data_IF_369270121444
#
_entry.id   IF_369270121444
#
_cell.length_a   1.000
_cell.length_b   1.000
_cell.length_c   1.000
_cell.angle_alpha   90.00
_cell.angle_beta   90.00
_cell.angle_gamma   90.00
#
_symmetry.space_group_name_H-M   'P 1'
#
loop_
_entity.id
_entity.type
_entity.pdbx_description
1 polymer ?
#
# COMPACT_ATOMS: atom_id res chain seq x y z
N UNK A 1 1.29 14.19 -9.14
CA UNK A 1 1.46 15.21 -7.98
C UNK A 1 1.93 15.16 -6.64
N UNK A 2 2.76 15.91 -5.71
CA UNK A 2 2.92 15.57 -4.61
C UNK A 2 1.93 14.59 -3.71
N UNK A 3 1.10 15.28 -3.92
CA UNK A 3 -0.12 14.79 -3.27
C UNK A 3 -1.02 13.09 -3.31
N UNK A 4 -0.04 12.83 -4.45
CA UNK A 4 -0.59 11.81 -4.86
C UNK A 4 0.23 10.18 -4.04
N UNK A 5 1.34 10.59 -3.90
CA UNK A 5 2.09 9.30 -3.50
C UNK A 5 1.84 9.57 -1.58
N UNK A 6 1.52 10.68 -1.27
CA UNK A 6 1.07 10.47 0.21
C UNK A 6 0.14 9.84 0.27
N UNK A 7 -1.11 9.93 -0.27
CA UNK A 7 -2.51 9.81 -0.55
C UNK A 7 -2.23 8.81 -0.74
N UNK A 8 -1.59 7.94 -1.95
CA UNK A 8 -1.69 6.53 -1.42
C UNK A 8 -1.13 5.72 -0.50
N UNK A 9 -0.20 6.38 0.27
CA UNK A 9 0.19 5.52 1.06
C UNK A 9 -0.43 5.81 2.24
N UNK A 10 -1.02 7.10 2.89
CA UNK A 10 -1.96 7.02 3.80
C UNK A 10 -3.54 6.12 3.55
N UNK A 11 -3.48 5.89 2.12
CA UNK A 11 -4.64 5.25 2.30
C UNK A 11 -4.60 4.00 2.40
N UNK A 12 -3.47 3.09 1.86
CA UNK A 12 -2.93 1.84 2.34
C UNK A 12 -3.12 1.05 4.06
N UNK A 13 -2.34 2.35 4.63
CA UNK A 13 -2.86 1.98 6.15
C UNK A 13 -3.79 2.33 6.72
N UNK A 14 -4.92 3.24 6.18
CA UNK A 14 -6.04 3.10 6.61
C UNK A 14 -7.35 1.93 6.17
N UNK A 15 -6.95 1.49 4.84
CA UNK A 15 -7.37 0.17 4.52
C UNK A 15 -7.30 -1.19 5.30
N UNK A 16 -5.39 -1.28 5.68
CA UNK A 16 -5.48 -2.06 6.61
C UNK A 16 -6.29 -2.07 7.57
N UNK A 17 -6.05 -1.11 8.46
CA UNK A 17 -6.62 -1.30 9.85
C UNK A 17 -8.20 -1.24 9.62
N UNK A 18 -9.01 -0.95 8.47
CA UNK A 18 -10.60 -0.93 8.69
C UNK A 18 -10.62 -2.16 8.13
N UNK A 19 -9.52 -3.63 7.14
CA UNK A 19 -10.05 -4.42 7.15
C UNK A 19 -9.95 -5.94 8.21
N UNK A 20 -8.87 -4.96 9.12
CA UNK A 20 -8.40 -5.63 10.31
C UNK A 20 -9.76 -5.42 11.46
N UNK A 21 -10.12 -4.30 11.49
CA UNK A 21 -11.23 -4.46 12.19
C UNK A 21 -12.43 -5.01 11.94
N UNK A 22 -13.37 -5.16 10.63
CA UNK A 22 -14.14 -5.75 9.72
C UNK A 22 -13.68 -7.04 10.05
N UNK A 23 -12.76 -7.60 10.05
CA UNK A 23 -12.42 -9.35 10.07
C UNK A 23 -12.81 -9.36 11.74
N UNK A 24 -12.33 -8.59 12.37
CA UNK A 24 -12.65 -9.05 13.68
C UNK A 24 -14.26 -8.60 14.38
N UNK A 25 -15.02 -7.72 13.62
CA UNK A 25 -16.59 -7.82 13.73
C UNK A 25 -16.95 -9.27 13.30
N UNK A 26 -15.87 -9.79 11.90
CA UNK A 26 -17.34 -10.79 11.37
C UNK A 26 -16.71 -12.20 12.14
N UNK A 27 -16.31 -12.00 13.36
CA UNK A 27 -15.64 -13.41 14.02
C UNK A 27 -14.75 -13.97 13.14
N UNK A 28 -14.10 -13.60 12.39
CA UNK A 28 -12.77 -14.60 11.37
C UNK A 28 -11.49 -14.92 12.55
N UNK A 29 -11.94 -15.84 13.01
CA UNK A 29 -10.86 -16.33 14.17
C UNK A 29 -9.29 -16.97 13.17
N UNK A 30 -8.59 -16.73 13.58
CA UNK A 30 -7.47 -16.89 12.45
C UNK A 30 -6.30 -16.15 11.79
N UNK A 31 -5.23 -16.10 11.79
CA UNK A 31 -3.80 -15.22 11.25
C UNK A 31 -4.40 -14.93 10.30
N UNK A 32 -5.30 -13.98 9.88
CA UNK A 32 -5.66 -13.62 8.24
C UNK A 32 -4.38 -12.89 8.15
N UNK A 33 -3.54 -12.88 6.94
CA UNK A 33 -2.52 -11.74 6.95
C UNK A 33 -3.24 -10.92 5.76
N UNK A 34 -4.01 -9.71 6.74
CA UNK A 34 -4.10 -8.51 5.80
C UNK A 34 -3.10 -7.62 5.25
N UNK A 35 -2.71 -8.38 3.86
CA UNK A 35 -1.41 -7.74 3.09
C UNK A 35 -2.11 -6.33 2.21
N UNK A 36 -1.45 -5.38 2.10
CA UNK A 36 -1.67 -4.22 1.45
C UNK A 36 -0.44 -3.72 0.81
N UNK A 37 -0.58 -3.76 -0.52
CA UNK A 37 0.65 -3.33 -1.36
C UNK A 37 0.60 -2.05 -2.35
N UNK A 38 1.44 -0.87 -1.86
CA UNK A 38 1.30 0.40 -3.01
C UNK A 38 2.06 -0.05 -3.90
N UNK A 39 1.28 0.12 -5.01
CA UNK A 39 1.56 0.05 -7.03
C UNK A 39 1.74 0.92 -7.72
N UNK A 40 2.70 1.33 -8.06
CA UNK A 40 3.04 2.41 -8.63
C UNK A 40 4.10 2.25 -10.58
N UNK A 41 3.41 3.23 -10.77
CA UNK A 41 3.85 2.51 -12.66
C UNK A 41 5.28 3.36 -12.84
N UNK A 42 6.00 4.62 -11.73
CA UNK A 42 6.96 5.16 -11.70
C UNK A 42 7.70 4.76 -10.16
N UNK A 43 9.05 5.29 -10.39
CA UNK A 43 9.49 5.40 -9.30
C UNK A 43 9.08 7.06 -8.18
N UNK A 44 8.68 6.25 -7.20
CA UNK A 44 8.94 6.75 -5.89
C UNK A 44 9.75 8.27 -5.06
N UNK A 45 9.71 9.12 -5.28
CA UNK A 45 10.32 10.03 -4.57
C UNK A 45 10.79 9.24 -3.25
N UNK A 46 12.27 9.79 -3.00
CA UNK A 46 13.02 9.44 -1.76
C UNK A 46 11.88 9.83 -0.57
N UNK A 47 11.93 11.30 -0.22
CA UNK A 47 10.82 11.49 0.77
C UNK A 47 9.60 10.85 1.13
N UNK A 48 8.75 10.58 0.04
CA UNK A 48 8.00 9.67 -0.04
C UNK A 48 8.21 7.98 0.59
N UNK A 49 9.42 7.73 0.17
CA UNK A 49 9.63 5.92 0.23
C UNK A 49 10.06 6.04 1.95
N UNK A 50 10.23 7.24 2.29
CA UNK A 50 11.01 7.21 4.06
C UNK A 50 9.47 7.08 4.63
N UNK A 51 9.05 8.36 4.20
CA UNK A 51 7.30 7.77 4.92
C UNK A 51 6.70 6.52 4.54
N UNK A 52 6.86 5.79 3.47
CA UNK A 52 6.47 4.54 3.49
C UNK A 52 7.25 3.56 4.64
N UNK A 53 8.41 3.31 4.70
CA UNK A 53 9.00 3.04 5.37
C UNK A 53 8.61 2.52 6.94
N UNK A 54 8.52 4.26 7.15
CA UNK A 54 8.22 4.66 8.71
C UNK A 54 6.69 4.16 8.87
N UNK A 55 6.05 3.71 7.91
CA UNK A 55 4.99 3.40 8.33
C UNK A 55 4.61 2.13 7.78
N UNK A 56 5.23 0.97 7.87
CA UNK A 56 5.38 -0.07 7.54
C UNK A 56 4.78 -0.24 5.80
N UNK A 57 4.62 0.39 5.00
CA UNK A 57 3.61 0.16 3.34
C UNK A 57 4.56 -0.31 2.71
N UNK A 58 4.58 -1.83 2.46
CA UNK A 58 5.04 -2.34 1.26
C UNK A 58 4.71 -1.71 -0.26
N UNK A 59 5.61 -1.31 -0.89
CA UNK A 59 5.17 -0.64 -2.27
C UNK A 59 6.14 -1.56 -3.36
N UNK A 60 5.45 -1.70 -4.60
CA UNK A 60 5.96 -1.77 -6.10
C UNK A 60 6.30 -1.08 -6.82
N UNK A 61 6.94 -0.62 -7.45
CA UNK A 61 7.85 0.57 -8.27
C UNK A 61 7.63 -0.24 -10.04
N UNK A 62 7.54 0.74 -10.72
CA UNK A 62 8.18 0.66 -12.79
C UNK A 62 7.00 -0.29 -12.92
N UNK A 63 5.85 -0.39 -12.42
CA UNK A 63 4.96 -1.54 -13.13
C UNK A 63 4.24 -1.32 -14.24
N UNK A 64 4.41 -0.15 -14.86
CA UNK A 64 3.79 0.29 -16.55
C UNK A 64 5.26 -0.17 -17.79
N UNK A 65 6.06 -0.54 -16.94
CA UNK A 65 7.31 -0.64 -17.90
C UNK A 65 7.15 -2.06 -18.65
N UNK A 66 6.69 -3.05 -17.65
CA UNK A 66 6.79 -4.42 -17.73
C UNK A 66 4.93 -4.82 -18.65
N UNK A 67 4.20 -4.14 -18.56
CA UNK A 67 3.16 -4.40 -19.35
C UNK A 67 3.13 -3.88 -20.97
N UNK A 68 4.02 -3.45 -21.46
CA UNK A 68 4.28 -3.14 -22.84
C UNK A 68 4.80 -3.91 -23.89
N UNK A 69 4.96 -5.16 -23.25
CA UNK A 69 6.25 -6.45 -24.04
C UNK A 69 5.11 -7.82 -23.70
N UNK A 70 3.85 -7.75 -23.62
CA UNK A 70 3.02 -8.50 -23.95
C UNK A 70 2.04 -9.05 -24.60
#
# INVERSE_FOLDING_TARGET
MPCDYERGIYQIVKYREVLKAQAKADGVTGLMSIDAVLVLESQMPGEYRDVAKTLGVRFIENMGRNMAHR
#
